data_IF_358554685676
#
_entry.id   IF_358554685676
#
_cell.length_a   1.000
_cell.length_b   1.000
_cell.length_c   1.000
_cell.angle_alpha   90.00
_cell.angle_beta   90.00
_cell.angle_gamma   90.00
#
_symmetry.space_group_name_H-M   'P 1'
#
loop_
_entity.id
_entity.type
_entity.pdbx_description
1 polymer ?
#
# COMPACT_ATOMS: atom_id res chain seq x y z
N UNK A 1 -73.21 -20.36 7.94
CA UNK A 1 -72.20 -20.07 8.52
C UNK A 1 -71.59 -20.46 9.86
N UNK A 2 -70.42 -20.81 9.77
CA UNK A 2 -69.47 -21.14 10.54
C UNK A 2 -68.38 -20.40 10.94
N UNK A 3 -68.12 -20.23 12.03
CA UNK A 3 -67.45 -18.67 12.91
C UNK A 3 -65.85 -18.47 12.24
N UNK A 4 -64.79 -17.80 12.29
CA UNK A 4 -63.53 -17.99 12.05
C UNK A 4 -62.99 -17.98 13.54
N UNK A 5 -62.15 -19.16 13.55
CA UNK A 5 -61.04 -18.76 14.79
C UNK A 5 -60.18 -17.65 14.44
N UNK A 6 -59.94 -17.20 16.06
CA UNK A 6 -59.27 -16.18 16.83
C UNK A 6 -57.61 -16.28 16.79
N UNK A 7 -56.85 -14.86 16.11
CA UNK A 7 -55.37 -15.23 16.33
C UNK A 7 -55.32 -15.48 17.83
N UNK A 8 -54.56 -15.90 18.44
CA UNK A 8 -53.64 -16.01 18.96
C UNK A 8 -52.02 -15.28 19.31
N UNK A 9 -51.97 -14.06 20.42
CA UNK A 9 -51.11 -13.74 19.86
C UNK A 9 -50.05 -14.37 20.42
N UNK A 10 -48.36 -14.35 20.10
CA UNK A 10 -47.08 -15.40 20.50
C UNK A 10 -47.03 -14.82 21.74
N UNK A 11 -46.64 -15.79 22.75
CA UNK A 11 -46.07 -16.43 23.84
C UNK A 11 -44.55 -14.68 24.48
N UNK A 12 -44.65 -13.75 25.15
CA UNK A 12 -43.81 -13.22 25.80
C UNK A 12 -42.82 -14.01 26.52
N UNK A 13 -41.63 -14.20 26.32
CA UNK A 13 -40.62 -14.96 26.70
C UNK A 13 -39.68 -13.93 27.37
N UNK A 14 -40.12 -13.33 28.70
CA UNK A 14 -39.37 -12.41 29.48
C UNK A 14 -37.54 -12.98 29.54
N UNK A 15 -37.19 -12.26 29.05
CA UNK A 15 -35.03 -12.72 29.23
C UNK A 15 -34.93 -11.90 30.45
N UNK A 16 -34.89 -12.27 31.53
CA UNK A 16 -34.53 -11.47 32.57
C UNK A 16 -32.80 -11.26 32.36
N UNK A 17 -32.73 -9.69 32.60
CA UNK A 17 -31.45 -8.87 32.77
C UNK A 17 -30.72 -9.68 33.86
N UNK A 18 -30.10 -10.29 33.63
CA UNK A 18 -28.27 -10.67 34.06
C UNK A 18 -26.90 -10.01 33.62
N UNK A 19 -26.86 -8.74 33.47
CA UNK A 19 -25.97 -8.24 33.09
C UNK A 19 -24.28 -8.46 34.12
N UNK A 20 -23.84 -9.26 33.49
CA UNK A 20 -22.50 -9.40 33.93
C UNK A 20 -21.42 -8.98 32.60
N UNK A 21 -21.01 -7.62 32.87
CA UNK A 21 -20.17 -7.15 32.10
C UNK A 21 -19.02 -8.01 32.61
N UNK A 22 -18.03 -8.92 31.91
CA UNK A 22 -16.96 -9.70 31.80
C UNK A 22 -16.62 -9.75 30.66
N UNK A 23 -15.57 -8.67 30.21
CA UNK A 23 -14.45 -8.78 29.24
C UNK A 23 -13.56 -9.97 29.17
N UNK A 24 -13.98 -10.65 28.18
CA UNK A 24 -13.05 -11.85 27.80
C UNK A 24 -13.05 -12.10 26.17
N UNK A 25 -11.75 -11.86 26.19
CA UNK A 25 -11.47 -11.72 24.72
C UNK A 25 -11.43 -13.87 24.97
N UNK A 26 -12.65 -14.45 24.88
CA UNK A 26 -12.57 -16.12 25.06
C UNK A 26 -12.67 -16.23 23.42
N UNK A 27 -12.28 -16.84 22.75
CA UNK A 27 -12.12 -17.78 21.38
C UNK A 27 -13.22 -18.66 21.68
N UNK A 28 -14.19 -18.50 20.58
CA UNK A 28 -15.00 -19.66 20.73
C UNK A 28 -14.41 -20.67 20.21
N UNK A 29 -13.89 -21.65 20.54
CA UNK A 29 -13.29 -22.63 20.49
C UNK A 29 -14.34 -24.00 20.67
N UNK A 30 -15.17 -24.47 19.37
CA UNK A 30 -15.82 -25.56 19.31
C UNK A 30 -15.45 -26.55 19.66
N UNK A 31 -15.75 -27.62 20.96
CA UNK A 31 -14.83 -28.53 21.61
C UNK A 31 -14.76 -29.75 20.22
N UNK A 32 -16.19 -29.75 19.60
CA UNK A 32 -15.79 -31.16 18.43
C UNK A 32 -14.92 -30.84 17.70
N UNK A 33 -14.47 -29.55 17.16
CA UNK A 33 -13.27 -29.89 16.19
C UNK A 33 -11.95 -29.72 16.92
N UNK A 34 -11.84 -29.49 18.05
CA UNK A 34 -10.88 -29.88 18.71
C UNK A 34 -10.08 -31.36 18.96
N UNK A 35 -11.13 -32.01 18.68
CA UNK A 35 -11.03 -33.34 19.28
C UNK A 35 -10.85 -34.47 17.94
N UNK A 36 -11.45 -33.74 16.68
CA UNK A 36 -10.83 -34.13 15.36
C UNK A 36 -9.52 -34.47 14.99
N UNK A 37 -9.08 -35.38 14.42
CA UNK A 37 -7.68 -35.84 13.88
C UNK A 37 -7.20 -34.73 12.49
N UNK A 38 -6.43 -34.02 12.52
CA UNK A 38 -5.84 -33.12 11.34
C UNK A 38 -6.38 -34.06 10.13
N UNK A 39 -6.26 -35.10 9.79
CA UNK A 39 -6.90 -35.75 8.75
C UNK A 39 -8.43 -35.59 8.56
N UNK A 40 -9.59 -35.74 9.53
CA UNK A 40 -10.76 -35.53 9.73
C UNK A 40 -11.04 -34.34 9.32
N UNK A 41 -10.30 -33.08 9.75
CA UNK A 41 -10.33 -31.75 9.66
C UNK A 41 -10.66 -31.14 7.87
N UNK A 42 -9.70 -31.82 7.38
CA UNK A 42 -9.02 -31.85 6.18
C UNK A 42 -10.36 -32.28 5.21
N UNK A 43 -10.70 -33.65 5.11
CA UNK A 43 -11.71 -34.06 4.44
C UNK A 43 -12.97 -33.27 4.95
N UNK A 44 -13.58 -33.08 6.09
CA UNK A 44 -14.40 -32.28 6.69
C UNK A 44 -14.76 -30.75 5.73
N UNK A 45 -13.12 -30.75 5.56
CA UNK A 45 -13.34 -28.76 5.12
C UNK A 45 -13.45 -28.93 3.62
N UNK A 46 -13.20 -30.26 2.68
CA UNK A 46 -13.22 -30.56 1.39
C UNK A 46 -14.42 -30.88 0.59
N UNK A 47 -15.37 -31.78 2.11
CA UNK A 47 -16.46 -32.34 1.50
C UNK A 47 -17.69 -31.01 2.44
N UNK A 48 -17.53 -30.54 3.10
CA UNK A 48 -18.27 -29.05 3.58
C UNK A 48 -18.46 -27.59 2.82
N UNK A 49 -17.03 -27.97 2.52
CA UNK A 49 -16.34 -26.85 1.57
C UNK A 49 -15.64 -25.20 2.56
N UNK A 50 -14.22 -24.77 2.48
CA UNK A 50 -14.03 -23.33 3.23
C UNK A 50 -14.88 -22.64 3.61
N UNK A 51 -15.93 -21.89 2.59
CA UNK A 51 -16.65 -21.39 3.57
C UNK A 51 -17.76 -21.87 4.27
N UNK A 52 -18.11 -23.37 4.36
CA UNK A 52 -19.49 -23.83 5.73
C UNK A 52 -18.15 -24.29 6.76
N UNK A 53 -17.12 -24.49 6.31
CA UNK A 53 -15.93 -24.37 7.14
C UNK A 53 -15.62 -23.72 8.05
N UNK A 54 -15.56 -22.33 7.50
CA UNK A 54 -14.80 -21.30 8.28
C UNK A 54 -15.87 -20.65 9.24
N UNK A 55 -17.39 -20.89 8.70
CA UNK A 55 -18.48 -20.53 9.31
C UNK A 55 -18.65 -20.91 11.06
N UNK A 56 -18.36 -22.65 10.43
CA UNK A 56 -18.61 -23.48 11.78
C UNK A 56 -17.01 -23.24 12.93
N UNK A 57 -16.20 -23.33 12.47
CA UNK A 57 -14.91 -23.17 13.33
C UNK A 57 -14.97 -21.86 13.76
N UNK A 58 -15.04 -20.62 12.92
CA UNK A 58 -14.55 -19.42 13.56
C UNK A 58 -15.91 -18.52 13.82
N UNK A 59 -17.10 -19.15 13.92
CA UNK A 59 -18.49 -18.50 13.80
C UNK A 59 -18.46 -17.85 12.24
N UNK A 60 -20.16 -17.13 12.48
CA UNK A 60 -20.03 -16.10 11.53
C UNK A 60 -19.31 -14.76 11.70
N UNK A 61 -18.90 -14.48 10.97
CA UNK A 61 -17.65 -13.12 11.24
C UNK A 61 -19.07 -11.81 11.58
N UNK A 62 -18.99 -10.79 11.61
CA UNK A 62 -19.74 -9.78 12.04
C UNK A 62 -20.69 -9.52 10.72
N UNK A 63 -21.46 -10.09 9.84
CA UNK A 63 -21.99 -9.45 8.81
C UNK A 63 -22.85 -7.90 9.34
N UNK A 64 -22.24 -6.69 8.90
CA UNK A 64 -22.89 -5.75 9.44
C UNK A 64 -23.76 -4.88 8.43
N UNK A 65 -24.64 -5.70 9.04
CA UNK A 65 -26.77 -5.50 8.02
C UNK A 65 -27.03 -4.69 9.72
N UNK A 66 -26.68 -3.55 10.44
CA UNK A 66 -27.17 -3.21 11.47
C UNK A 66 -26.13 -2.04 11.46
N UNK A 67 -26.95 -0.70 11.35
CA UNK A 67 -26.08 0.85 11.37
C UNK A 67 -25.37 0.52 12.31
N UNK A 68 -24.00 0.47 12.11
CA UNK A 68 -23.13 0.90 12.86
C UNK A 68 -23.05 2.19 12.95
N UNK A 69 -22.92 2.92 14.03
CA UNK A 69 -22.56 3.98 14.27
C UNK A 69 -20.97 4.62 13.53
N UNK A 70 -21.12 4.53 12.12
CA UNK A 70 -19.52 5.12 11.43
C UNK A 70 -19.74 6.40 11.83
N UNK A 71 -18.51 6.86 12.13
CA UNK A 71 -17.94 8.43 12.24
C UNK A 71 -18.02 8.64 10.84
N UNK A 72 -18.80 9.47 10.34
CA UNK A 72 -18.79 10.02 8.75
C UNK A 72 -17.18 9.93 8.13
N UNK A 73 -16.31 10.70 9.16
CA UNK A 73 -15.22 11.60 8.90
C UNK A 73 -14.10 10.04 8.50
N UNK A 74 -14.18 8.73 8.86
CA UNK A 74 -13.53 7.73 8.52
C UNK A 74 -14.66 6.46 8.10
N UNK A 75 -15.78 6.71 7.79
CA UNK A 75 -16.79 5.69 7.04
C UNK A 75 -16.01 6.09 5.31
N UNK A 76 -15.83 4.85 4.52
CA UNK A 76 -15.43 4.05 3.52
C UNK A 76 -16.33 5.30 2.62
N UNK A 77 -17.72 5.70 2.81
CA UNK A 77 -18.33 6.20 1.87
C UNK A 77 -18.52 7.83 1.80
N UNK A 78 -17.12 8.19 2.40
CA UNK A 78 -16.93 9.43 3.09
C UNK A 78 -16.14 10.33 1.60
N UNK A 79 -16.19 9.68 0.55
CA UNK A 79 -15.50 10.30 -0.75
C UNK A 79 -14.00 9.55 -0.63
N UNK A 80 -13.23 10.53 -1.56
CA UNK A 80 -11.97 10.17 -2.44
C UNK A 80 -10.88 11.07 -1.73
N UNK A 81 -9.82 10.41 -1.36
CA UNK A 81 -8.63 11.33 -0.77
C UNK A 81 -8.00 12.18 -2.14
N UNK A 82 -8.21 13.25 -2.00
CA UNK A 82 -7.63 14.50 -3.10
C UNK A 82 -6.36 14.54 -2.49
N UNK A 83 -5.21 14.25 -2.88
CA UNK A 83 -3.76 14.83 -2.47
C UNK A 83 -4.00 16.17 -2.86
N UNK A 84 -4.05 16.28 -4.07
CA UNK A 84 -4.02 18.03 -4.21
C UNK A 84 -4.86 18.95 -3.69
N UNK A 85 -6.02 18.42 -2.92
CA UNK A 85 -6.60 19.65 -2.29
C UNK A 85 -6.03 19.40 -1.14
N UNK A 86 -5.74 17.92 -0.06
CA UNK A 86 -5.06 18.21 0.94
C UNK A 86 -3.66 19.11 1.22
N UNK A 87 -3.09 18.72 0.01
CA UNK A 87 -1.33 19.47 0.20
C UNK A 87 -2.03 21.53 0.07
N UNK A 88 -3.04 21.70 -0.45
CA UNK A 88 -3.06 23.00 -0.38
C UNK A 88 -4.07 23.85 0.44
N UNK A 89 -4.84 22.81 1.10
CA UNK A 89 -5.62 23.20 2.46
C UNK A 89 -4.60 23.18 3.59
N UNK A 90 -3.98 22.40 3.78
CA UNK A 90 -3.32 21.45 4.90
C UNK A 90 -1.66 22.15 4.01
N UNK A 91 -1.56 22.97 3.25
CA UNK A 91 0.18 23.33 3.33
C UNK A 91 1.25 23.74 4.37
N UNK A 92 0.29 24.35 5.66
CA UNK A 92 1.42 24.61 6.64
C UNK A 92 1.82 23.22 7.70
N UNK A 93 1.07 21.61 7.14
CA UNK A 93 1.90 20.76 7.71
C UNK A 93 3.18 20.56 7.32
N UNK A 94 3.42 21.24 6.26
CA UNK A 94 5.21 20.88 5.36
C UNK A 94 5.48 21.68 6.35
N UNK A 95 5.48 22.79 6.98
CA UNK A 95 5.90 23.81 7.56
C UNK A 95 6.11 23.19 9.68
N UNK A 96 5.18 22.80 9.91
CA UNK A 96 5.11 22.15 11.10
C UNK A 96 6.36 20.80 11.04
N UNK A 97 6.26 20.16 9.95
CA UNK A 97 7.35 19.18 9.78
C UNK A 97 8.27 18.96 9.53
N UNK A 98 9.01 20.40 9.10
CA UNK A 98 9.95 21.15 8.78
C UNK A 98 10.39 21.56 9.97
N UNK A 99 10.18 22.04 10.66
CA UNK A 99 9.99 22.58 12.23
C UNK A 99 10.77 21.40 13.02
N UNK A 100 10.18 20.34 13.32
CA UNK A 100 10.27 19.53 13.89
C UNK A 100 11.34 18.61 13.66
N UNK A 101 11.88 18.72 12.39
CA UNK A 101 12.90 18.06 12.01
C UNK A 101 14.51 18.66 12.50
N UNK A 102 13.96 20.17 12.37
CA UNK A 102 15.26 21.02 12.81
C UNK A 102 15.20 20.96 14.39
N UNK A 103 14.39 21.08 15.31
CA UNK A 103 14.25 20.91 16.83
C UNK A 103 15.02 19.38 17.06
N UNK A 104 15.91 19.80 17.93
CA UNK A 104 16.57 18.73 18.94
C UNK A 104 15.86 17.74 19.57
N UNK A 105 15.01 16.72 19.45
CA UNK A 105 14.10 15.62 20.38
C UNK A 105 15.35 15.58 21.78
N UNK A 106 14.59 15.10 22.50
CA UNK A 106 14.75 15.20 24.18
C UNK A 106 15.87 14.18 24.21
N UNK A 107 16.72 14.67 25.29
CA UNK A 107 17.53 14.02 25.68
C UNK A 107 18.24 12.39 25.57
N UNK A 108 17.10 11.70 25.53
CA UNK A 108 17.48 10.32 25.91
C UNK A 108 16.77 9.41 24.82
N UNK A 109 17.35 9.49 23.35
CA UNK A 109 16.96 8.62 22.54
C UNK A 109 18.42 8.31 22.24
N UNK A 110 18.53 6.96 22.34
CA UNK A 110 19.54 6.32 21.45
C UNK A 110 20.66 7.15 20.57
N UNK A 111 21.38 7.37 20.00
CA UNK A 111 22.29 7.98 18.42
C UNK A 111 21.96 6.86 17.43
N UNK A 112 21.86 5.79 17.37
CA UNK A 112 21.33 4.82 16.45
C UNK A 112 19.51 4.73 16.14
N UNK A 113 19.43 5.07 17.23
CA UNK A 113 17.98 5.43 16.45
C UNK A 113 17.70 6.29 15.82
N UNK A 114 18.01 7.63 16.81
CA UNK A 114 17.85 8.55 15.74
C UNK A 114 18.47 8.93 14.66
N UNK A 115 19.54 8.30 14.25
CA UNK A 115 19.88 8.52 13.08
C UNK A 115 18.75 7.72 12.05
N UNK A 116 18.73 6.47 12.34
CA UNK A 116 17.51 5.68 11.55
C UNK A 116 16.08 6.53 11.40
N UNK A 117 15.78 7.20 11.98
CA UNK A 117 14.44 8.07 11.87
C UNK A 117 14.93 8.96 10.89
N UNK A 118 16.08 9.83 10.74
CA UNK A 118 15.74 11.02 10.42
C UNK A 118 16.49 10.15 9.09
N UNK A 119 16.99 9.51 8.46
CA UNK A 119 17.53 8.44 7.49
C UNK A 119 16.01 7.99 6.63
N UNK A 120 15.29 7.64 7.52
CA UNK A 120 14.20 7.13 7.19
C UNK A 120 12.93 8.31 6.45
N UNK A 121 13.56 9.30 7.43
CA UNK A 121 12.31 10.42 6.98
C UNK A 121 13.13 11.46 5.83
N UNK A 122 14.25 11.15 5.84
CA UNK A 122 14.95 11.65 4.18
C UNK A 122 14.89 10.78 3.39
N UNK A 123 14.23 9.58 3.41
CA UNK A 123 14.17 8.85 2.14
C UNK A 123 12.50 8.92 1.76
N UNK A 124 11.89 9.11 2.58
CA UNK A 124 10.49 9.33 2.28
C UNK A 124 10.49 10.79 1.51
N UNK A 125 11.28 12.03 1.86
CA UNK A 125 10.64 12.79 1.14
C UNK A 125 11.44 12.84 0.22
N UNK A 126 12.70 12.17 -0.19
CA UNK A 126 13.17 11.83 -1.51
C UNK A 126 12.18 11.22 -2.44
N UNK A 127 11.34 9.91 -1.74
CA UNK A 127 10.78 9.47 -2.83
C UNK A 127 9.26 10.54 -3.17
N UNK A 128 9.11 10.87 -2.23
CA UNK A 128 7.63 11.94 -2.34
C UNK A 128 8.24 12.82 -3.61
N UNK A 129 9.73 13.86 -3.32
CA UNK A 129 10.05 14.76 -4.72
C UNK A 129 10.47 13.61 -6.02
N UNK A 130 10.68 12.57 -6.01
CA UNK A 130 10.95 11.91 -7.14
C UNK A 130 9.48 11.40 -7.52
N UNK A 131 8.00 11.50 -6.78
CA UNK A 131 6.99 10.93 -7.54
C UNK A 131 6.28 12.44 -8.04
N UNK A 132 6.68 13.56 -7.44
CA UNK A 132 6.17 14.66 -7.58
C UNK A 132 6.40 15.22 -8.84
N UNK A 133 7.98 15.48 -9.09
CA UNK A 133 8.46 15.37 -10.03
C UNK A 133 8.17 14.56 -11.29
N UNK A 134 7.85 12.79 -11.36
CA UNK A 134 6.75 12.23 -12.32
C UNK A 134 5.58 12.71 -12.56
N UNK A 135 5.05 13.17 -11.41
CA UNK A 135 3.94 13.19 -11.91
C UNK A 135 3.70 14.95 -12.30
N UNK A 136 4.45 15.93 -12.49
CA UNK A 136 4.38 17.29 -13.17
C UNK A 136 5.28 16.81 -14.38
N UNK A 137 5.79 15.98 -14.59
CA UNK A 137 5.89 15.88 -16.07
C UNK A 137 5.48 15.08 -16.62
N UNK A 138 4.27 14.41 -16.18
CA UNK A 138 3.22 13.63 -16.42
C UNK A 138 2.43 14.86 -17.25
N UNK A 139 1.50 15.69 -15.80
CA UNK A 139 1.33 17.01 -16.14
C UNK A 139 1.50 17.32 -17.16
N UNK A 140 2.39 17.97 -17.17
CA UNK A 140 3.02 18.90 -18.45
C UNK A 140 2.82 18.74 -19.89
N UNK A 141 3.00 16.79 -20.04
CA UNK A 141 3.03 16.06 -21.29
C UNK A 141 1.88 16.20 -21.68
N UNK A 142 0.77 15.64 -20.83
CA UNK A 142 -0.91 15.79 -20.83
C UNK A 142 -1.42 17.40 -21.53
N UNK A 143 -0.90 18.46 -20.82
CA UNK A 143 -1.04 19.64 -20.97
C UNK A 143 -0.17 19.89 -22.79
N UNK A 144 0.59 19.80 -22.67
CA UNK A 144 1.08 19.74 -24.26
C UNK A 144 0.44 19.13 -25.45
N UNK A 145 -0.28 17.95 -24.99
CA UNK A 145 -1.48 17.40 -26.09
C UNK A 145 -2.38 18.10 -25.83
N UNK A 146 -3.40 18.27 -24.93
CA UNK A 146 -4.07 19.50 -25.00
C UNK A 146 -3.84 20.65 -25.89
N UNK A 147 -2.63 21.48 -25.89
CA UNK A 147 -2.24 22.23 -26.44
C UNK A 147 -2.44 22.34 -28.04
N UNK A 148 -1.82 20.78 -28.43
CA UNK A 148 -1.39 20.60 -29.72
C UNK A 148 -2.79 20.42 -30.02
N UNK A 149 -3.96 19.53 -29.95
CA UNK A 149 -5.04 19.00 -30.07
C UNK A 149 -6.05 20.19 -30.25
N UNK A 150 -5.97 21.39 -29.70
CA UNK A 150 -6.79 22.30 -29.15
C UNK A 150 -6.29 23.33 -30.92
N UNK A 151 -4.81 23.22 -31.26
CA UNK A 151 -4.66 23.77 -32.62
C UNK A 151 -4.52 22.46 -33.31
N UNK A 152 -5.64 21.95 -33.61
CA UNK A 152 -6.26 20.74 -34.54
C UNK A 152 -5.03 20.00 -34.92
N UNK A 153 -3.94 19.71 -34.30
CA UNK A 153 -2.99 18.77 -34.28
C UNK A 153 -3.67 17.12 -33.88
N UNK A 154 -3.33 16.27 -34.97
CA UNK A 154 -4.06 14.88 -34.47
C UNK A 154 -3.48 14.44 -33.30
N UNK A 155 -4.39 13.80 -31.74
CA UNK A 155 -3.68 13.39 -30.70
C UNK A 155 -2.64 11.93 -31.59
N UNK A 156 -1.33 12.23 -30.57
CA UNK A 156 -0.36 11.22 -30.63
C UNK A 156 0.13 10.64 -29.31
N UNK A 157 0.11 9.44 -29.26
CA UNK A 157 0.70 8.37 -28.38
C UNK A 157 1.84 8.30 -28.58
N UNK A 158 3.08 9.07 -27.72
CA UNK A 158 4.44 8.29 -27.61
C UNK A 158 4.64 7.28 -27.38
N UNK A 159 5.15 6.27 -27.51
CA UNK A 159 5.45 4.52 -27.36
C UNK A 159 6.55 5.01 -26.03
N UNK A 160 6.03 3.87 -24.82
CA UNK A 160 6.80 3.69 -23.84
C UNK A 160 8.30 3.86 -24.26
N UNK A 161 8.48 2.85 -25.09
CA UNK A 161 9.97 3.03 -25.25
C UNK A 161 10.69 4.23 -25.77
N UNK A 162 9.81 4.74 -26.55
CA UNK A 162 10.48 6.17 -27.08
C UNK A 162 10.44 7.61 -25.87
N UNK A 163 9.41 7.21 -25.09
CA UNK A 163 9.59 8.22 -23.98
C UNK A 163 10.73 7.69 -23.13
N UNK A 164 11.50 6.62 -22.98
CA UNK A 164 12.68 6.15 -22.21
C UNK A 164 14.05 6.88 -22.93
N UNK A 165 13.77 6.60 -24.53
CA UNK A 165 14.82 7.25 -25.17
C UNK A 165 15.02 8.99 -24.72
N UNK A 166 14.18 9.51 -25.23
CA UNK A 166 13.76 11.21 -24.41
C UNK A 166 14.29 11.68 -23.36
N UNK A 167 13.80 10.65 -22.25
CA UNK A 167 14.24 10.89 -20.94
C UNK A 167 15.85 10.36 -21.03
N UNK A 168 16.27 9.50 -21.46
CA UNK A 168 17.51 9.06 -21.75
C UNK A 168 18.48 9.90 -22.21
N UNK A 169 17.86 10.68 -23.34
CA UNK A 169 18.51 12.00 -24.01
C UNK A 169 18.79 12.90 -23.05
N UNK A 170 17.90 13.68 -22.46
CA UNK A 170 18.02 14.60 -21.55
C UNK A 170 18.79 14.57 -20.22
N UNK A 171 18.54 13.24 -19.71
CA UNK A 171 19.88 13.16 -18.70
C UNK A 171 20.79 13.14 -19.15
N UNK A 172 21.22 12.56 -20.44
CA UNK A 172 22.85 12.53 -21.21
C UNK A 172 22.96 13.90 -21.53
N UNK A 173 22.19 14.87 -22.06
CA UNK A 173 22.72 16.24 -22.52
C UNK A 173 22.94 17.14 -20.53
N UNK A 174 22.07 16.81 -19.73
CA UNK A 174 22.28 17.45 -18.83
C UNK A 174 23.91 17.10 -17.72
N UNK A 175 24.16 15.50 -18.19
CA UNK A 175 25.50 14.80 -17.88
C UNK A 175 26.46 15.69 -18.50
N UNK A 176 26.46 15.84 -19.67
CA UNK A 176 27.65 16.30 -20.35
C UNK A 176 27.92 17.62 -20.22
N UNK A 177 26.57 18.55 -20.21
CA UNK A 177 26.60 20.19 -19.65
C UNK A 177 27.56 20.35 -18.01
N UNK A 178 27.09 19.32 -17.53
CA UNK A 178 27.45 19.36 -15.99
C UNK A 178 28.76 18.63 -15.83
N UNK A 179 29.49 18.43 -17.22
CA UNK A 179 31.38 17.38 -16.62
C UNK A 179 30.91 16.32 -16.31
N UNK A 180 29.98 15.25 -15.83
CA UNK A 180 29.79 14.29 -15.16
C UNK A 180 29.73 13.52 -16.12
N UNK A 181 29.54 13.14 -16.92
CA UNK A 181 29.59 11.98 -17.99
C UNK A 181 30.34 10.90 -18.19
N UNK A 182 31.69 11.21 -18.40
CA UNK A 182 32.49 10.02 -18.06
C UNK A 182 32.83 9.19 -17.01
N UNK A 183 32.42 10.28 -15.33
CA UNK A 183 32.38 9.65 -14.49
C UNK A 183 31.39 8.17 -14.20
N UNK A 184 30.22 8.69 -15.14
CA UNK A 184 28.34 8.27 -14.82
C UNK A 184 28.95 6.73 -15.63
N UNK A 185 29.38 6.94 -16.96
CA UNK A 185 29.81 5.73 -17.87
C UNK A 185 31.12 4.91 -16.91
N UNK A 186 31.91 5.43 -16.70
CA UNK A 186 32.68 4.46 -15.86
C UNK A 186 31.77 3.85 -14.71
N UNK A 187 31.61 4.33 -14.14
CA UNK A 187 30.24 3.42 -12.56
C UNK A 187 29.49 2.64 -13.55
N UNK A 188 28.57 2.39 -14.52
CA UNK A 188 28.14 2.27 -15.52
C UNK A 188 28.93 0.79 -16.45
N UNK A 189 29.83 0.77 -16.98
CA UNK A 189 31.18 0.05 -17.25
C UNK A 189 31.52 -0.95 -15.93
N UNK A 190 31.66 -0.38 -15.20
CA UNK A 190 31.96 -1.47 -13.66
C UNK A 190 30.74 -1.96 -13.49
N UNK A 191 30.11 -1.69 -13.06
CA UNK A 191 28.56 -2.18 -12.73
C UNK A 191 28.41 -3.70 -13.83
N UNK A 192 28.02 -3.08 -15.39
CA UNK A 192 28.00 -4.02 -16.02
C UNK A 192 29.28 -5.46 -16.14
N UNK A 193 30.53 -4.73 -16.01
CA UNK A 193 31.61 -5.77 -16.19
C UNK A 193 31.17 -6.68 -14.59
N UNK A 194 30.69 -6.23 -13.48
CA UNK A 194 30.79 -7.11 -12.55
C UNK A 194 29.10 -8.48 -12.92
N UNK A 195 28.13 -7.57 -13.86
CA UNK A 195 27.15 -8.36 -14.06
C UNK A 195 27.82 -9.60 -15.36
N UNK A 196 28.58 -9.58 -16.26
CA UNK A 196 28.56 -9.95 -17.21
C UNK A 196 29.71 -10.71 -16.54
N UNK A 197 29.97 -10.69 -15.73
CA UNK A 197 31.34 -12.02 -14.96
C UNK A 197 30.44 -12.73 -14.38
N UNK A 198 29.05 -12.42 -14.02
CA UNK A 198 27.88 -13.71 -13.57
C UNK A 198 27.40 -14.16 -14.34
N UNK A 199 27.13 -13.56 -15.88
CA UNK A 199 26.97 -14.52 -16.57
C UNK A 199 27.64 -15.62 -17.32
N UNK A 200 29.19 -15.58 -16.96
CA UNK A 200 29.93 -16.09 -17.60
C UNK A 200 30.20 -17.61 -16.41
N UNK A 201 30.26 -18.82 -17.61
CA UNK A 201 30.62 -20.08 -17.19
C UNK A 201 31.69 -20.12 -15.79
N UNK A 202 31.12 -20.99 -14.87
CA UNK A 202 32.47 -20.96 -13.32
C UNK A 202 33.58 -21.25 -14.09
N UNK A 203 34.04 -21.72 -14.70
CA UNK A 203 35.77 -21.71 -15.48
C UNK A 203 36.44 -20.78 -15.61
N UNK A 204 35.46 -19.85 -16.11
CA UNK A 204 36.03 -18.63 -17.32
C UNK A 204 36.09 -17.65 -15.79
N UNK A 205 35.16 -17.63 -14.63
CA UNK A 205 35.34 -16.72 -13.50
C UNK A 205 36.13 -16.90 -12.67
N UNK A 206 37.12 -18.31 -12.90
CA UNK A 206 38.19 -18.26 -11.91
C UNK A 206 39.75 -17.62 -12.59
N UNK A 207 39.57 -17.45 -13.98
CA UNK A 207 40.35 -16.81 -14.59
C UNK A 207 40.76 -15.39 -14.69
N UNK A 208 39.34 -14.73 -14.40
CA UNK A 208 40.28 -13.28 -14.35
C UNK A 208 40.20 -12.80 -13.00
N UNK A 209 39.82 -13.60 -11.62
CA UNK A 209 39.98 -13.49 -10.60
C UNK A 209 41.60 -13.65 -10.09
N UNK A 210 42.49 -14.09 -11.05
CA UNK A 210 44.40 -14.21 -11.02
C UNK A 210 44.92 -13.24 -11.37
N UNK A 211 44.60 -11.68 -11.57
CA UNK A 211 45.02 -10.60 -12.25
C UNK A 211 44.59 -9.61 -11.59
#
# INVERSE_FOLDING_TARGET
MPRLPQLTPPVSIAIDGKNTNAGCILWPSCPELSVMSFEDILRLQSRVGTKAYNRLAYGAGPRSAGATLRDPRFDDLSGEYKAEIFDKTYSFIHDIRRREMQVRTPRRIRRRQKLCLRVRQADRERERGGRERRRASELQHKKEQRERASRGARPYFVNKAEQKKTRLAASFSTLKTSGKLEAFLGKKRKRNAGKDRRKLPWQQRRQDQRV
#
